data_IF_106009565635
#
_entry.id   IF_106009565635
#
_cell.length_a   1.000
_cell.length_b   1.000
_cell.length_c   1.000
_cell.angle_alpha   90.00
_cell.angle_beta   90.00
_cell.angle_gamma   90.00
#
_symmetry.space_group_name_H-M   'P 1'
#
loop_
_entity.id
_entity.type
_entity.pdbx_description
1 polymer ?
#
# COMPACT_ATOMS: atom_id res chain seq x y z
N UNK A 1 4.00 -23.94 -0.12
CA UNK A 1 3.79 -24.22 -1.32
C UNK A 1 4.05 -25.54 -1.72
N UNK A 2 3.46 -26.75 -2.90
CA UNK A 2 3.97 -27.53 -2.87
C UNK A 2 5.23 -27.82 -3.11
N UNK A 3 6.32 -28.30 -2.70
CA UNK A 3 7.69 -28.43 -2.97
C UNK A 3 7.75 -29.97 -4.12
N UNK A 4 8.06 -29.50 -5.48
CA UNK A 4 7.88 -30.58 -6.48
C UNK A 4 9.70 -31.35 -6.00
N UNK A 5 9.18 -32.37 -5.91
CA UNK A 5 10.94 -33.33 -6.03
C UNK A 5 10.97 -33.88 -7.68
N UNK A 6 12.22 -34.34 -8.18
CA UNK A 6 11.77 -34.66 -9.34
C UNK A 6 13.26 -35.41 -9.38
N UNK A 7 13.50 -36.78 -8.53
CA UNK A 7 14.41 -37.47 -8.44
C UNK A 7 14.55 -38.48 -9.90
N UNK A 8 15.30 -37.92 -10.90
CA UNK A 8 15.62 -38.98 -12.12
C UNK A 8 14.69 -39.62 -12.67
N UNK A 9 13.41 -39.63 -12.52
CA UNK A 9 12.24 -39.81 -13.27
C UNK A 9 11.16 -39.16 -13.86
N UNK A 10 10.50 -39.53 -14.64
CA UNK A 10 9.68 -39.22 -15.29
C UNK A 10 8.45 -39.21 -14.62
N UNK A 11 8.44 -38.93 -13.46
CA UNK A 11 7.44 -38.93 -12.35
C UNK A 11 7.49 -37.76 -11.42
N UNK A 12 6.35 -36.84 -11.37
CA UNK A 12 6.62 -35.87 -10.49
C UNK A 12 5.89 -35.66 -9.00
N UNK A 13 6.37 -35.73 -7.97
CA UNK A 13 5.70 -36.07 -6.36
C UNK A 13 5.55 -34.37 -6.02
N UNK A 14 4.34 -34.29 -5.60
CA UNK A 14 4.11 -32.99 -5.37
C UNK A 14 4.03 -32.88 -3.41
N UNK A 15 4.39 -32.48 -2.94
CA UNK A 15 4.27 -32.63 -1.37
C UNK A 15 3.27 -31.84 -1.10
N UNK A 16 2.55 -32.67 -0.19
CA UNK A 16 0.77 -31.87 0.13
C UNK A 16 1.03 -31.39 1.55
N UNK A 17 0.24 -30.47 1.91
CA UNK A 17 0.53 -29.90 3.27
C UNK A 17 -1.11 -31.17 3.86
N UNK A 18 0.02 -31.07 5.51
CA UNK A 18 -1.45 -31.52 6.46
C UNK A 18 -1.13 -33.12 7.16
N UNK A 19 0.02 -33.88 7.15
CA UNK A 19 0.85 -34.89 7.33
C UNK A 19 1.22 -34.61 9.32
N UNK A 20 0.79 -35.41 10.25
CA UNK A 20 1.26 -34.78 11.55
C UNK A 20 2.87 -35.27 11.80
N UNK A 21 3.50 -36.22 11.12
CA UNK A 21 4.69 -36.92 11.22
C UNK A 21 5.55 -37.01 9.91
N UNK A 22 5.45 -37.34 8.71
CA UNK A 22 5.89 -37.60 7.94
C UNK A 22 5.41 -36.93 5.91
N UNK A 23 6.14 -35.94 5.06
CA UNK A 23 5.25 -35.69 3.94
C UNK A 23 4.74 -36.68 3.54
N UNK A 24 3.47 -36.64 3.01
CA UNK A 24 2.32 -37.04 1.99
C UNK A 24 2.94 -36.73 0.50
N UNK A 25 3.34 -37.37 0.15
CA UNK A 25 3.44 -36.95 -2.03
C UNK A 25 2.45 -37.79 -2.30
N UNK A 26 2.12 -36.91 -3.34
CA UNK A 26 1.36 -36.87 -4.40
C UNK A 26 1.85 -37.61 -5.97
N UNK A 27 1.45 -38.42 -6.16
CA UNK A 27 2.32 -38.87 -7.61
C UNK A 27 1.55 -38.21 -8.84
N UNK A 28 2.41 -37.80 -9.54
CA UNK A 28 1.63 -36.96 -11.28
C UNK A 28 2.21 -37.78 -11.94
N UNK A 29 1.60 -38.59 -12.81
CA UNK A 29 1.80 -39.70 -13.78
C UNK A 29 1.71 -38.61 -15.06
N UNK A 30 2.30 -38.96 -16.42
CA UNK A 30 3.17 -38.50 -17.44
C UNK A 30 1.49 -38.53 -18.30
N UNK A 31 1.47 -37.21 -18.93
CA UNK A 31 0.26 -37.17 -20.09
C UNK A 31 -1.10 -36.90 -18.96
N UNK A 32 -1.04 -36.40 -18.32
CA UNK A 32 -1.98 -36.05 -17.06
C UNK A 32 -2.40 -34.73 -17.60
N UNK A 33 -3.74 -33.90 -17.64
CA UNK A 33 -3.66 -32.76 -17.16
C UNK A 33 -3.43 -31.85 -15.85
N UNK A 34 -2.83 -32.77 -14.81
CA UNK A 34 -2.57 -32.54 -13.32
C UNK A 34 -1.20 -31.96 -13.85
N UNK A 35 -0.03 -32.78 -14.69
CA UNK A 35 0.96 -32.71 -14.85
C UNK A 35 1.16 -31.29 -15.74
N UNK A 36 0.11 -31.24 -16.80
CA UNK A 36 0.47 -29.78 -17.55
C UNK A 36 0.27 -28.86 -16.55
N UNK A 37 -0.61 -28.88 -16.02
CA UNK A 37 -0.53 -27.52 -14.92
C UNK A 37 0.22 -27.16 -13.80
N UNK A 38 1.17 -28.79 -13.67
CA UNK A 38 2.26 -27.96 -12.60
C UNK A 38 3.27 -27.72 -13.36
N UNK A 39 4.14 -28.21 -14.66
CA UNK A 39 4.87 -27.38 -15.82
C UNK A 39 4.29 -26.20 -15.79
N UNK A 40 3.29 -25.85 -15.56
CA UNK A 40 2.86 -23.84 -16.37
C UNK A 40 3.61 -23.92 -15.14
N UNK A 41 3.25 -23.97 -13.65
CA UNK A 41 3.55 -23.74 -12.36
C UNK A 41 5.67 -23.18 -12.30
N UNK A 42 5.75 -24.41 -12.82
CA UNK A 42 7.38 -24.51 -12.41
C UNK A 42 7.99 -23.39 -13.92
N UNK A 43 7.40 -23.54 -14.61
CA UNK A 43 7.83 -22.45 -15.49
C UNK A 43 7.50 -21.30 -15.23
N UNK A 44 6.53 -20.77 -15.00
CA UNK A 44 6.23 -19.31 -14.66
C UNK A 44 7.12 -19.03 -12.95
N UNK A 45 7.32 -20.18 -12.27
CA UNK A 45 7.97 -20.12 -11.07
C UNK A 45 9.58 -19.69 -11.43
N UNK A 46 10.19 -20.43 -12.15
CA UNK A 46 11.34 -20.06 -13.00
C UNK A 46 11.66 -18.72 -13.55
N UNK A 47 10.64 -17.99 -14.59
CA UNK A 47 10.47 -16.89 -14.82
C UNK A 47 10.77 -15.91 -13.77
N UNK A 48 9.63 -15.95 -12.71
CA UNK A 48 9.62 -14.79 -11.75
C UNK A 48 11.01 -15.28 -10.86
N UNK A 49 11.73 -16.26 -11.17
CA UNK A 49 12.99 -16.12 -10.13
C UNK A 49 14.59 -15.56 -11.11
N UNK A 50 14.13 -15.93 -12.46
CA UNK A 50 14.95 -14.70 -13.08
C UNK A 50 14.76 -13.41 -13.18
N UNK A 51 13.77 -12.80 -13.44
CA UNK A 51 12.97 -11.70 -13.04
C UNK A 51 13.50 -11.19 -11.44
N UNK A 52 13.50 -11.81 -10.55
CA UNK A 52 13.65 -11.46 -8.96
C UNK A 52 15.55 -11.19 -9.40
N UNK A 53 16.19 -12.17 -9.81
CA UNK A 53 17.63 -11.99 -9.83
C UNK A 53 17.90 -11.06 -10.68
N UNK A 54 17.02 -10.39 -11.69
CA UNK A 54 17.64 -9.39 -12.26
C UNK A 54 17.22 -8.43 -11.38
N UNK A 55 16.03 -8.28 -10.72
CA UNK A 55 15.79 -7.15 -9.92
C UNK A 55 16.56 -6.80 -8.14
N UNK A 56 17.10 -7.73 -7.99
CA UNK A 56 18.50 -7.36 -7.49
C UNK A 56 19.99 -7.14 -7.61
N UNK A 57 20.10 -7.95 -8.82
CA UNK A 57 21.56 -6.95 -9.25
C UNK A 57 21.01 -6.02 -9.77
N UNK A 58 19.95 -4.93 -10.05
CA UNK A 58 19.39 -3.89 -10.45
C UNK A 58 19.51 -3.11 -9.34
N UNK A 59 19.39 -3.63 -8.16
CA UNK A 59 19.21 -3.27 -6.69
C UNK A 59 20.93 -2.61 -6.12
N UNK A 60 21.02 -3.77 -5.97
CA UNK A 60 22.40 -3.72 -5.57
C UNK A 60 23.27 -2.98 -6.17
N UNK A 61 23.09 -2.74 -8.12
CA UNK A 61 24.32 -1.81 -8.94
C UNK A 61 23.43 -0.18 -7.68
N UNK A 62 22.12 -0.25 -7.98
CA UNK A 62 21.80 1.21 -7.39
C UNK A 62 22.57 1.76 -6.01
N UNK A 63 22.25 1.01 -5.03
CA UNK A 63 22.29 0.73 -3.70
C UNK A 63 23.45 0.64 -3.19
N UNK A 64 24.30 -0.03 -3.87
CA UNK A 64 25.90 -0.52 -3.10
C UNK A 64 25.61 -1.94 -2.51
N UNK A 65 24.63 -2.09 -2.39
CA UNK A 65 23.92 -3.46 -1.21
C UNK A 65 22.90 -4.48 -1.50
N UNK A 66 23.11 -5.62 -0.95
CA UNK A 66 21.68 -6.53 -1.57
C UNK A 66 20.25 -6.11 -0.97
N UNK A 67 19.50 -6.47 -1.16
CA UNK A 67 17.80 -6.29 -0.83
C UNK A 67 17.98 -7.10 0.38
N UNK A 68 17.63 -6.48 1.33
CA UNK A 68 17.31 -6.98 2.42
C UNK A 68 16.98 -8.52 2.51
N UNK A 69 17.25 -9.78 3.27
CA UNK A 69 16.45 -11.07 3.14
C UNK A 69 15.22 -10.52 4.26
N UNK A 70 14.28 -11.51 3.82
CA UNK A 70 12.48 -11.44 4.72
C UNK A 70 13.68 -11.28 6.21
N UNK A 71 14.26 -12.46 6.54
CA UNK A 71 14.80 -12.86 8.02
C UNK A 71 15.49 -11.30 8.66
N UNK A 72 16.31 -10.79 7.45
CA UNK A 72 16.97 -9.26 7.87
C UNK A 72 16.23 -8.50 8.10
N UNK A 73 15.10 -8.14 7.40
CA UNK A 73 14.06 -7.21 7.46
C UNK A 73 13.58 -7.37 9.00
N UNK A 74 13.95 -6.96 9.55
CA UNK A 74 13.66 -7.11 11.49
C UNK A 74 12.91 -6.04 11.05
N UNK A 75 11.47 -5.54 10.41
CA UNK A 75 10.81 -4.14 10.84
C UNK A 75 11.42 -3.48 12.25
N UNK A 76 12.57 -3.02 12.06
CA UNK A 76 12.31 -1.66 13.43
C UNK A 76 11.05 -0.81 12.92
N UNK A 77 10.06 -1.13 13.02
CA UNK A 77 9.08 0.03 13.36
C UNK A 77 9.58 0.85 14.21
N UNK A 78 10.37 1.68 13.41
CA UNK A 78 10.38 3.44 14.19
C UNK A 78 9.06 3.94 14.52
N UNK A 79 8.63 3.36 15.73
CA UNK A 79 7.64 3.73 16.58
C UNK A 79 7.92 5.11 16.62
N UNK A 80 7.83 5.91 15.43
CA UNK A 80 7.57 7.66 15.39
C UNK A 80 5.69 7.70 15.95
N UNK A 81 5.63 6.67 17.06
CA UNK A 81 4.47 6.88 18.14
C UNK A 81 2.90 7.17 16.72
N UNK A 82 3.10 6.55 15.64
CA UNK A 82 2.87 6.60 14.47
C UNK A 82 1.25 6.37 14.90
N UNK A 83 0.53 7.36 14.63
CA UNK A 83 -0.91 7.18 14.03
C UNK A 83 -1.35 7.04 12.47
N UNK A 84 -0.22 6.70 11.53
CA UNK A 84 -0.66 5.78 10.76
C UNK A 84 -0.21 4.12 10.63
N UNK A 85 -0.37 3.29 12.23
CA UNK A 85 -0.20 2.56 12.32
C UNK A 85 -1.24 1.80 12.21
N UNK A 86 -0.94 0.18 11.59
CA UNK A 86 -1.86 -1.08 11.11
C UNK A 86 -3.07 -0.72 12.38
N UNK A 87 -2.58 -1.06 13.77
CA UNK A 87 -3.35 -0.95 14.58
C UNK A 87 -4.32 0.10 14.27
N UNK A 88 -4.45 1.43 14.25
CA UNK A 88 -5.05 2.43 13.78
C UNK A 88 -5.93 2.44 12.65
N UNK A 89 -5.21 1.61 12.03
CA UNK A 89 -5.57 1.72 10.09
C UNK A 89 -7.26 0.70 10.51
N UNK A 90 -7.17 -0.45 11.07
CA UNK A 90 -7.75 -1.73 11.90
C UNK A 90 -9.47 -0.84 12.56
N UNK A 91 -8.82 0.21 13.61
CA UNK A 91 -10.12 1.07 14.42
C UNK A 91 -11.07 1.64 13.18
N UNK A 92 -10.22 2.40 12.36
CA UNK A 92 -10.70 3.33 11.54
C UNK A 92 -12.09 2.82 10.70
N UNK A 93 -13.63 3.54 10.99
CA UNK A 93 -14.81 3.37 10.11
C UNK A 93 -14.67 4.21 8.93
N UNK A 94 -15.56 3.85 7.75
CA UNK A 94 -15.09 4.42 6.65
C UNK A 94 -16.33 5.18 6.94
N UNK A 95 -17.08 5.97 5.74
CA UNK A 95 -17.79 7.00 5.86
C UNK A 95 -18.12 7.54 7.20
N UNK A 96 -16.86 8.22 8.29
CA UNK A 96 -17.23 8.74 9.03
C UNK A 96 -17.24 10.34 9.11
N UNK A 97 -17.10 10.83 7.90
CA UNK A 97 -17.29 12.37 6.99
C UNK A 97 -18.79 12.31 7.58
N UNK A 98 -19.64 13.66 8.06
CA UNK A 98 -21.05 13.73 8.58
C UNK A 98 -21.65 14.01 7.73
N UNK A 99 -20.37 14.84 6.81
CA UNK A 99 -21.46 15.12 5.24
C UNK A 99 -22.18 14.58 4.75
N UNK A 100 -23.32 14.66 3.82
CA UNK A 100 -24.01 13.13 2.89
C UNK A 100 -23.20 13.53 1.72
N UNK A 101 -23.39 12.66 1.15
CA UNK A 101 -23.14 12.42 -0.42
C UNK A 101 -23.97 12.25 -1.62
N UNK A 102 -24.31 13.46 -1.91
CA UNK A 102 -25.48 14.09 -2.73
C UNK A 102 -25.30 13.58 -4.70
N UNK A 103 -23.90 12.99 -4.58
CA UNK A 103 -23.16 12.58 -6.34
C UNK A 103 -23.77 11.03 -6.35
N UNK A 104 -23.82 10.72 -7.45
CA UNK A 104 -24.04 9.73 -7.98
C UNK A 104 -22.64 8.67 -8.66
N UNK A 105 -21.53 9.47 -8.36
CA UNK A 105 -20.31 8.97 -8.79
C UNK A 105 -20.31 7.06 -7.60
N UNK A 106 -20.75 5.89 -8.45
CA UNK A 106 -20.84 4.74 -7.76
C UNK A 106 -20.03 4.03 -7.89
N UNK A 107 -19.12 3.00 -7.62
CA UNK A 107 -18.46 1.77 -7.50
C UNK A 107 -18.39 0.89 -7.20
N UNK A 108 -18.48 0.00 -7.37
CA UNK A 108 -18.24 -1.39 -6.57
C UNK A 108 -19.82 -1.26 -5.17
N UNK A 109 -20.34 -0.77 -5.55
CA UNK A 109 -21.28 -0.58 -4.51
C UNK A 109 -21.51 0.75 -3.51
N UNK A 110 -20.57 1.15 -3.84
CA UNK A 110 -19.80 2.56 -2.97
C UNK A 110 -20.05 3.73 -3.77
N UNK A 111 -20.85 4.60 -2.69
CA UNK A 111 -20.82 6.19 -3.16
C UNK A 111 -19.38 7.40 -2.69
N UNK A 112 -19.18 7.73 -4.06
CA UNK A 112 -17.88 8.72 -4.08
C UNK A 112 -18.52 10.19 -4.12
N UNK A 113 -18.31 11.14 -3.66
CA UNK A 113 -18.65 12.50 -3.46
C UNK A 113 -18.03 13.43 -4.62
N UNK A 114 -17.00 12.78 -5.31
CA UNK A 114 -16.53 13.57 -6.54
C UNK A 114 -15.82 12.32 -7.76
N UNK A 115 -15.67 13.04 -8.89
CA UNK A 115 -15.12 11.84 -10.06
C UNK A 115 -13.61 11.83 -9.89
N UNK A 116 -13.46 12.49 -9.15
CA UNK A 116 -11.68 12.34 -9.01
C UNK A 116 -11.28 11.33 -7.76
N UNK A 117 -12.44 11.20 -6.75
CA UNK A 117 -12.74 10.12 -5.82
C UNK A 117 -12.51 8.80 -6.47
N UNK A 118 -13.58 8.97 -7.01
CA UNK A 118 -14.03 7.64 -7.76
C UNK A 118 -12.66 6.93 -8.45
N UNK A 119 -12.06 7.92 -9.28
CA UNK A 119 -10.65 7.28 -10.82
C UNK A 119 -9.83 7.21 -9.15
N UNK A 120 -9.43 7.90 -8.44
CA UNK A 120 -8.46 7.55 -7.53
C UNK A 120 -8.96 6.02 -7.14
N UNK A 121 -10.39 5.91 -6.65
CA UNK A 121 -10.42 4.09 -5.64
C UNK A 121 -9.96 3.47 -7.07
N UNK A 122 -10.21 3.55 -8.23
CA UNK A 122 -10.18 2.67 -9.50
C UNK A 122 -8.25 1.96 -9.36
N UNK A 123 -7.65 3.60 -9.26
CA UNK A 123 -5.98 3.43 -9.25
C UNK A 123 -5.57 2.63 -8.13
N UNK A 124 -6.55 2.96 -6.91
CA UNK A 124 -6.08 1.94 -5.66
C UNK A 124 -6.45 0.38 -6.01
N UNK A 125 -7.70 0.03 -6.57
CA UNK A 125 -7.49 -0.90 -6.61
C UNK A 125 -6.81 -1.74 -8.11
N UNK A 126 -6.43 -1.33 -9.24
CA UNK A 126 -5.66 -1.64 -10.33
C UNK A 126 -4.05 -2.07 -9.26
N UNK A 127 -3.58 -1.20 -8.15
CA UNK A 127 -2.62 -1.31 -7.39
C UNK A 127 -3.13 -2.43 -6.42
N UNK A 128 -4.06 -3.52 -6.41
CA UNK A 128 -4.00 -4.19 -5.39
C UNK A 128 -3.83 -3.91 -3.88
N UNK A 129 -4.25 -2.66 -3.26
CA UNK A 129 -4.45 -1.68 -2.52
C UNK A 129 -5.78 -2.16 -1.61
N UNK A 130 -5.90 -2.20 -0.46
CA UNK A 130 -6.53 -1.99 0.80
C UNK A 130 -6.61 -0.87 1.06
N UNK A 131 -7.90 0.26 1.04
CA UNK A 131 -8.47 1.43 1.05
C UNK A 131 -9.23 1.20 2.35
N UNK A 132 -9.54 2.88 3.06
CA UNK A 132 -11.01 2.84 3.81
C UNK A 132 -11.13 4.62 3.14
N UNK A 133 -12.73 4.32 2.71
CA UNK A 133 -13.00 5.70 2.64
C UNK A 133 -13.69 6.83 3.41
N UNK A 134 -13.13 8.21 3.11
CA UNK A 134 -13.61 9.04 4.57
C UNK A 134 -13.27 8.64 5.79
N UNK A 135 -12.33 7.95 6.15
CA UNK A 135 -12.39 7.55 7.78
C UNK A 135 -11.95 9.09 8.36
N UNK A 136 -12.65 8.76 9.86
CA UNK A 136 -12.44 9.95 11.02
C UNK A 136 -10.83 9.71 11.40
N UNK A 137 -9.86 10.50 11.53
CA UNK A 137 -8.86 10.66 12.27
C UNK A 137 -8.43 11.82 13.48
N UNK A 138 -7.75 11.13 14.07
CA UNK A 138 -8.17 12.97 15.21
C UNK A 138 -6.39 13.02 15.15
N UNK A 139 -5.80 14.65 15.15
CA UNK A 139 -4.77 14.94 15.14
C UNK A 139 -4.52 15.89 16.04
N UNK A 140 -3.21 16.37 16.52
CA UNK A 140 -2.89 17.57 17.61
C UNK A 140 -2.59 18.70 16.52
N UNK A 141 -2.80 19.77 16.80
CA UNK A 141 -2.05 21.19 16.26
C UNK A 141 -2.28 22.03 17.51
N UNK A 142 -1.51 23.25 17.29
CA UNK A 142 -0.96 24.40 18.05
C UNK A 142 -2.33 25.02 18.30
N UNK A 143 -1.97 25.01 20.16
CA UNK A 143 -3.56 26.19 20.13
C UNK A 143 -2.96 27.65 20.17
N UNK A 144 -3.64 28.32 20.72
CA UNK A 144 -3.84 30.00 20.95
C UNK A 144 -2.53 30.16 21.62
N UNK A 145 -2.11 29.44 22.44
CA UNK A 145 -1.20 29.58 23.90
C UNK A 145 0.12 28.73 23.41
N UNK A 146 1.17 29.94 23.36
CA UNK A 146 2.61 28.34 23.42
C UNK A 146 3.09 27.16 24.92
N UNK A 147 2.85 26.12 23.68
CA UNK A 147 2.76 24.65 24.44
C UNK A 147 1.73 24.31 24.77
N UNK A 148 0.74 24.78 23.85
CA UNK A 148 -1.15 24.14 24.26
C UNK A 148 -0.97 23.67 22.79
N UNK A 149 -1.74 22.10 22.90
CA UNK A 149 -1.97 21.82 21.25
C UNK A 149 -3.56 21.64 22.00
N UNK A 150 -4.53 21.29 21.03
CA UNK A 150 -5.97 20.96 21.05
C UNK A 150 -5.60 19.65 19.75
N UNK A 151 -6.45 19.10 20.07
CA UNK A 151 -7.02 17.59 19.00
C UNK A 151 -8.17 18.23 17.72
N UNK A 152 -7.89 17.89 17.12
CA UNK A 152 -8.91 17.99 15.34
C UNK A 152 -9.26 16.26 14.78
N UNK A 153 -10.54 16.33 14.30
CA UNK A 153 -10.73 15.50 14.29
C UNK A 153 -10.66 15.79 12.52
N UNK A 154 -10.31 14.95 11.77
CA UNK A 154 -10.42 15.44 9.68
C UNK A 154 -10.70 13.85 9.15
N UNK A 155 -10.80 14.25 8.13
CA UNK A 155 -11.30 13.23 7.20
C UNK A 155 -10.52 12.97 6.30
N UNK A 156 -9.83 12.02 5.78
CA UNK A 156 -9.48 11.94 5.26
C UNK A 156 -10.13 11.89 3.73
N UNK A 157 -9.62 11.79 2.46
CA UNK A 157 -10.50 11.31 1.19
C UNK A 157 -10.21 9.31 1.67
N UNK A 158 -8.70 8.93 1.88
CA UNK A 158 -8.55 7.59 1.90
C UNK A 158 -7.56 7.66 3.01
N UNK A 159 -7.74 6.58 3.64
CA UNK A 159 -6.25 5.68 4.23
C UNK A 159 -6.27 4.72 3.71
N UNK A 160 -4.95 4.41 3.13
CA UNK A 160 -4.28 2.89 2.47
C UNK A 160 -3.18 2.47 2.60
N UNK A 161 -4.04 0.87 3.41
CA UNK A 161 -2.94 -0.07 4.11
C UNK A 161 -1.61 -0.79 3.52
N UNK A 162 -0.80 -0.73 3.93
CA UNK A 162 0.49 -1.30 3.84
C UNK A 162 0.61 -2.21 4.96
N UNK A 163 0.18 -3.48 4.75
CA UNK A 163 0.50 -4.31 6.07
C UNK A 163 1.60 -5.04 6.47
N UNK A 164 2.30 -5.13 5.09
CA UNK A 164 4.15 -5.46 5.12
C UNK A 164 4.53 -4.53 5.99
N UNK A 165 4.50 -3.38 6.00
CA UNK A 165 4.75 -2.71 6.43
C UNK A 165 4.85 -1.88 8.48
N UNK A 166 3.47 -2.65 8.39
CA UNK A 166 2.58 -2.23 9.33
C UNK A 166 1.95 -0.79 9.58
N UNK A 167 2.33 -0.06 8.97
CA UNK A 167 1.20 1.28 8.81
C UNK A 167 0.57 1.35 7.19
N UNK A 168 -0.10 2.68 7.20
CA UNK A 168 -1.15 2.90 6.30
C UNK A 168 -0.46 4.63 5.62
N UNK A 169 -1.40 4.96 4.83
CA UNK A 169 -0.47 6.65 4.19
C UNK A 169 -2.12 6.98 3.64
N UNK A 170 -2.09 8.46 3.74
CA UNK A 170 -3.08 8.77 2.95
C UNK A 170 -2.84 9.65 1.82
N UNK A 171 -4.67 9.38 1.38
CA UNK A 171 -4.86 10.08 0.11
C UNK A 171 -5.50 11.22 -0.11
N UNK A 172 -5.43 12.68 -0.88
CA UNK A 172 -6.20 13.11 -0.76
C UNK A 172 -6.83 13.55 -2.28
N UNK A 173 -7.92 13.82 -2.41
CA UNK A 173 -8.09 13.71 -3.98
C UNK A 173 -9.25 15.58 -3.89
N UNK A 174 -8.00 15.99 -4.54
CA UNK A 174 -7.67 17.86 -4.65
C UNK A 174 -8.82 18.04 -5.62
N UNK A 175 -10.28 18.05 -5.37
CA UNK A 175 -11.31 18.03 -6.68
C UNK A 175 -11.42 19.46 -7.59
N UNK A 176 -11.83 20.59 -6.23
CA UNK A 176 -12.17 21.75 -6.37
C UNK A 176 -10.84 22.73 -6.66
N UNK A 177 -9.94 22.99 -6.86
CA UNK A 177 -8.41 23.81 -6.56
C UNK A 177 -8.64 24.90 -7.65
N UNK A 178 -9.99 25.33 -8.55
CA UNK A 178 -10.20 26.83 -8.08
C UNK A 178 -11.24 27.37 -7.55
N UNK A 179 -11.62 26.54 -7.16
CA UNK A 179 -12.15 27.48 -5.60
C UNK A 179 -11.38 27.82 -4.47
N UNK A 180 -11.53 29.09 -4.33
CA UNK A 180 -10.81 29.84 -3.46
C UNK A 180 -10.89 29.00 -1.77
N UNK A 181 -12.21 29.20 -1.92
CA UNK A 181 -12.20 28.96 -0.11
C UNK A 181 -12.04 27.07 -0.12
N UNK A 182 -12.51 26.38 -1.02
CA UNK A 182 -11.45 25.27 -0.86
C UNK A 182 -10.28 24.62 -1.02
N UNK A 183 -9.44 25.56 -1.80
CA UNK A 183 -8.22 25.66 -1.69
C UNK A 183 -7.68 26.56 -0.06
N UNK A 184 -8.28 27.19 0.59
CA UNK A 184 -8.13 27.77 1.97
C UNK A 184 -8.01 26.56 2.93
N UNK A 185 -9.35 25.87 2.73
CA UNK A 185 -9.45 24.40 3.64
C UNK A 185 -8.47 23.78 3.58
N UNK A 186 -8.56 22.92 2.31
CA UNK A 186 -7.39 22.05 1.76
C UNK A 186 -6.12 22.52 2.24
N UNK A 187 -5.84 23.41 2.05
CA UNK A 187 -4.38 23.79 2.91
C UNK A 187 -4.12 24.04 4.19
N UNK A 188 -5.15 24.28 4.77
CA UNK A 188 -5.60 23.93 6.26
C UNK A 188 -5.11 22.76 6.76
N UNK A 189 -6.00 21.47 5.68
CA UNK A 189 -6.07 20.34 6.10
C UNK A 189 -4.63 19.66 5.82
N UNK A 190 -3.84 20.19 5.03
CA UNK A 190 -2.18 19.61 4.64
C UNK A 190 -0.95 20.13 5.91
N UNK A 191 -2.00 21.42 6.65
CA UNK A 191 -0.63 21.89 7.14
C UNK A 191 -1.26 21.38 8.88
N UNK A 192 -2.49 21.15 8.85
CA UNK A 192 -3.12 19.89 10.15
C UNK A 192 -1.95 18.44 10.15
N UNK A 193 -2.33 17.76 8.68
CA UNK A 193 -1.27 16.93 8.41
C UNK A 193 0.20 16.81 8.54
N UNK A 194 0.98 17.82 8.13
CA UNK A 194 2.74 18.49 8.50
C UNK A 194 2.76 18.43 10.25
N UNK A 195 1.97 19.01 10.94
CA UNK A 195 2.19 19.59 12.55
C UNK A 195 1.92 17.84 12.71
N UNK A 196 1.29 16.91 12.26
CA UNK A 196 1.69 15.75 12.79
C UNK A 196 2.71 14.48 12.11
N UNK A 197 3.88 15.59 11.49
CA UNK A 197 4.43 14.91 10.60
C UNK A 197 4.17 14.20 9.49
N UNK A 198 2.98 14.57 8.69
CA UNK A 198 2.67 13.38 7.83
C UNK A 198 2.90 14.43 6.43
N UNK A 199 3.60 13.81 5.76
CA UNK A 199 4.18 14.64 4.47
C UNK A 199 3.83 14.39 2.88
N UNK A 200 3.90 15.11 2.06
CA UNK A 200 3.30 14.58 0.54
C UNK A 200 4.74 13.83 0.43
N UNK A 201 4.78 12.71 -0.68
CA UNK A 201 5.79 11.74 -1.10
C UNK A 201 6.38 10.83 0.39
N UNK A 202 5.37 11.21 1.29
CA UNK A 202 6.23 10.05 2.34
C UNK A 202 5.17 9.50 3.25
N UNK A 203 4.23 10.26 3.63
CA UNK A 203 2.84 9.59 4.36
C UNK A 203 1.48 10.37 3.67
N UNK A 204 1.61 10.87 2.86
CA UNK A 204 0.50 11.60 2.08
C UNK A 204 1.12 11.96 0.55
N UNK A 205 -0.40 11.40 -0.27
CA UNK A 205 -0.32 11.39 -1.68
C UNK A 205 -1.61 12.67 -1.69
N UNK A 206 -0.96 13.67 -2.57
CA UNK A 206 -2.05 14.52 -3.08
C UNK A 206 -2.55 14.44 -4.83
N UNK A 207 -3.78 14.25 -4.60
CA UNK A 207 -4.16 14.31 -6.64
C UNK A 207 -4.92 15.09 -7.11
N UNK A 208 -3.90 16.37 -7.16
CA UNK A 208 -4.66 17.80 -8.04
C UNK A 208 -5.62 17.46 -8.93
N UNK A 209 -6.95 18.25 -8.94
CA UNK A 209 -8.12 18.40 -10.24
C UNK A 209 -8.63 19.47 -9.87
N UNK A 210 -9.64 20.03 -10.71
CA UNK A 210 -10.58 20.92 -10.91
C UNK A 210 -11.60 20.44 -11.92
N UNK A 211 -12.63 21.25 -12.06
CA UNK A 211 -13.88 21.19 -13.09
C UNK A 211 -13.12 21.34 -14.69
N UNK A 212 -11.80 21.82 -14.91
CA UNK A 212 -10.85 21.92 -16.23
C UNK A 212 -10.16 20.66 -16.26
N UNK A 213 -9.87 20.23 -15.67
CA UNK A 213 -8.89 19.28 -15.45
C UNK A 213 -8.69 17.87 -14.32
N UNK A 214 -8.86 16.68 -15.30
CA UNK A 214 -9.39 15.63 -14.59
C UNK A 214 -7.90 14.77 -14.89
N UNK A 215 -6.62 14.15 -14.29
CA UNK A 215 -5.48 13.40 -14.07
C UNK A 215 -6.21 12.26 -14.23
N UNK A 216 -5.39 11.46 -15.58
CA UNK A 216 -5.72 10.20 -15.78
C UNK A 216 -5.00 9.27 -14.92
N UNK A 217 -6.04 8.48 -14.91
CA UNK A 217 -5.83 7.23 -14.38
C UNK A 217 -4.21 6.86 -13.70
N UNK A 218 -3.62 6.83 -14.72
CA UNK A 218 -2.20 6.27 -14.84
C UNK A 218 -1.26 6.89 -14.14
N UNK A 219 -1.52 9.02 -14.02
CA UNK A 219 -0.49 9.73 -13.29
C UNK A 219 -0.87 9.65 -11.72
N UNK A 220 -2.36 9.26 -11.61
CA UNK A 220 -2.70 8.48 -10.21
C UNK A 220 -2.01 7.23 -9.44
N UNK A 221 -1.93 6.25 -10.31
CA UNK A 221 -1.25 5.20 -10.36
C UNK A 221 0.26 5.32 -9.53
N UNK A 222 0.58 6.32 -10.50
CA UNK A 222 2.12 6.37 -10.79
C UNK A 222 2.42 7.68 -9.39
N UNK A 223 1.46 8.18 -9.15
CA UNK A 223 1.36 9.14 -8.28
C UNK A 223 1.65 8.50 -6.78
N UNK A 224 0.58 7.04 -6.48
CA UNK A 224 0.43 6.32 -5.15
C UNK A 224 1.65 5.08 -5.34
N UNK A 225 2.26 4.64 -6.15
CA UNK A 225 3.30 3.88 -6.77
C UNK A 225 5.11 4.65 -5.81
N UNK A 226 4.84 5.65 -6.20
CA UNK A 226 6.03 7.27 -5.95
C UNK A 226 6.35 6.98 -4.53
N UNK A 227 4.75 6.87 -3.59
CA UNK A 227 4.76 7.09 -2.17
C UNK A 227 4.81 5.80 -2.02
N UNK A 228 4.91 4.76 -2.04
CA UNK A 228 4.97 3.22 -1.86
C UNK A 228 6.15 3.09 -1.91
N UNK A 229 7.34 3.59 -3.29
CA UNK A 229 8.03 3.14 -3.27
C UNK A 229 9.25 3.35 -2.35
N UNK A 230 9.08 4.99 -1.96
CA UNK A 230 9.53 6.05 -0.95
C UNK A 230 9.52 5.41 0.19
N UNK A 231 8.13 4.54 1.06
CA UNK A 231 8.13 4.34 1.78
C UNK A 231 8.59 2.80 2.07
N UNK A 232 8.92 2.18 0.80
CA UNK A 232 9.54 0.47 0.79
C UNK A 232 11.48 1.10 1.19
N UNK A 233 11.48 2.68 0.74
CA UNK A 233 13.23 2.97 0.47
C UNK A 233 12.84 3.09 2.18
N UNK A 234 12.54 4.11 2.84
CA UNK A 234 12.70 4.49 3.79
C UNK A 234 13.35 3.37 5.01
N UNK A 235 12.44 2.16 4.83
CA UNK A 235 12.70 0.86 5.77
C UNK A 235 13.61 0.29 5.63
N UNK A 236 14.20 0.36 4.39
CA UNK A 236 15.57 0.11 3.93
C UNK A 236 16.60 0.49 4.62
N UNK A 237 16.24 2.11 4.71
CA UNK A 237 17.95 2.63 5.13
C UNK A 237 18.04 2.73 6.90
N UNK A 238 16.61 2.86 7.08
CA UNK A 238 16.31 2.55 8.90
C UNK A 238 16.84 1.31 9.24
N UNK A 239 16.80 -0.12 8.19
CA UNK A 239 17.56 -1.58 8.77
C UNK A 239 19.29 -1.15 9.10
N UNK A 240 19.85 -0.50 7.38
CA UNK A 240 20.99 -0.61 7.35
C UNK A 240 21.89 0.45 8.39
N UNK A 241 21.26 1.38 8.74
CA UNK A 241 21.94 2.36 10.04
C UNK A 241 22.05 1.94 10.60
N UNK A 242 21.39 0.77 10.70
CA UNK A 242 21.02 0.12 12.72
C UNK A 242 22.43 -0.91 12.73
N UNK A 243 23.12 -1.39 11.33
CA UNK A 243 24.91 -2.11 11.37
C UNK A 243 26.01 -1.15 12.00
N UNK A 244 25.84 -0.39 12.10
CA UNK A 244 26.63 0.80 12.54
C UNK A 244 26.79 0.95 14.05
#
# INVERSE_FOLDING_TARGET
MPELNCPGSNIFYIRMPGGKTRYSYKRVYPNSPEREYYEQILRKRGELKEQLIRLENAWQDKHGFPIPTADERQFVVINTGSRLSMDNFNMLNEYSNPRPIETNYVSGGRKYRSRLELHTTEALSLLGLEWKYEPSITLSVPGRFMGYHRTVTINPDFAVAVPELKRFFIVEALGMLSDKSYTEEACNKIKTYAYNGIYPSKDLVLIPGDSTYMPPIEAIVSSVAATLDHICSEVVIEAGSLKL
#
